data_IF_225540625599
#
_entry.id   IF_225540625599
#
_cell.length_a   1.000
_cell.length_b   1.000
_cell.length_c   1.000
_cell.angle_alpha   90.00
_cell.angle_beta   90.00
_cell.angle_gamma   90.00
#
_symmetry.space_group_name_H-M   'P 1'
#
loop_
_entity.id
_entity.type
_entity.pdbx_description
1 polymer ?
#
# COMPACT_ATOMS: atom_id res chain seq x y z
N UNK A 1 -112.38 11.37 23.48
CA UNK A 1 -110.71 11.92 23.41
C UNK A 1 -109.57 10.87 22.75
N UNK A 2 -109.15 11.59 21.93
CA UNK A 2 -108.26 11.04 20.90
C UNK A 2 -106.87 10.24 21.40
N UNK A 3 -106.73 8.97 21.34
CA UNK A 3 -105.67 8.62 22.14
C UNK A 3 -105.10 8.41 20.36
N UNK A 4 -104.11 9.43 20.00
CA UNK A 4 -103.07 9.45 19.12
C UNK A 4 -101.46 8.53 20.11
N UNK A 5 -101.77 7.01 19.79
CA UNK A 5 -99.82 6.76 20.39
C UNK A 5 -99.80 7.12 18.82
N UNK A 6 -98.46 7.83 19.41
CA UNK A 6 -97.57 8.56 18.47
C UNK A 6 -96.43 6.85 17.79
N UNK A 7 -96.64 6.18 16.87
CA UNK A 7 -95.91 5.60 16.54
C UNK A 7 -94.41 6.05 16.68
N UNK A 8 -93.64 5.25 17.69
CA UNK A 8 -92.86 6.04 17.38
C UNK A 8 -91.99 4.97 16.32
N UNK A 9 -91.62 5.80 15.76
CA UNK A 9 -90.95 5.53 14.38
C UNK A 9 -89.45 4.36 14.84
N UNK A 10 -90.09 3.14 14.66
CA UNK A 10 -89.00 1.79 15.13
C UNK A 10 -87.90 2.01 14.41
N UNK A 11 -86.56 2.16 14.43
CA UNK A 11 -85.76 2.26 14.15
C UNK A 11 -85.08 1.26 13.13
N UNK A 12 -85.45 0.85 11.76
CA UNK A 12 -85.68 -0.48 11.20
C UNK A 12 -84.27 -0.42 10.45
N UNK A 13 -83.92 -1.56 10.47
CA UNK A 13 -82.62 -1.81 9.48
C UNK A 13 -82.46 -1.11 8.58
N UNK A 14 -83.43 -0.99 7.52
CA UNK A 14 -83.82 -0.14 6.42
C UNK A 14 -82.94 1.39 6.14
N UNK A 15 -83.94 1.71 7.71
CA UNK A 15 -83.75 3.36 7.66
C UNK A 15 -82.18 4.01 8.04
N UNK A 16 -81.29 2.76 8.82
CA UNK A 16 -79.90 2.81 9.16
C UNK A 16 -78.93 2.92 7.79
N UNK A 17 -79.22 1.41 7.35
CA UNK A 17 -78.82 1.58 5.68
C UNK A 17 -79.10 2.50 5.21
N UNK A 18 -79.81 3.37 4.79
CA UNK A 18 -80.34 4.44 4.08
C UNK A 18 -79.70 5.53 4.57
N UNK A 19 -79.96 5.76 6.00
CA UNK A 19 -79.33 7.39 6.50
C UNK A 19 -77.47 7.05 6.72
N UNK A 20 -77.05 6.20 7.43
CA UNK A 20 -75.63 5.44 7.59
C UNK A 20 -74.99 4.45 7.44
N UNK A 21 -75.18 5.04 5.38
CA UNK A 21 -74.10 3.51 5.29
C UNK A 21 -72.85 3.50 5.24
N UNK A 22 -71.97 4.49 5.59
CA UNK A 22 -70.80 4.74 5.80
C UNK A 22 -70.62 3.75 7.27
N UNK A 23 -71.59 4.05 8.56
CA UNK A 23 -71.44 3.65 9.51
C UNK A 23 -71.40 1.99 9.41
N UNK A 24 -72.54 1.09 8.76
CA UNK A 24 -72.45 0.34 8.41
C UNK A 24 -71.46 -0.63 7.83
N UNK A 25 -70.93 -0.04 6.51
CA UNK A 25 -69.42 -0.06 5.61
C UNK A 25 -68.52 -1.06 6.99
N UNK A 26 -67.70 0.18 8.20
CA UNK A 26 -67.25 -0.08 8.76
C UNK A 26 -67.74 -1.11 9.92
N UNK A 27 -68.75 -1.19 10.29
CA UNK A 27 -69.44 -2.37 11.35
C UNK A 27 -69.43 -3.79 10.49
N UNK A 28 -69.56 -3.69 9.15
CA UNK A 28 -69.16 -5.11 8.53
C UNK A 28 -68.36 -5.72 8.42
N UNK A 29 -66.71 -4.81 8.67
CA UNK A 29 -65.58 -5.41 8.89
C UNK A 29 -65.39 -6.33 10.18
N UNK A 30 -66.48 -6.31 11.45
CA UNK A 30 -66.29 -6.72 12.42
C UNK A 30 -66.56 -8.39 12.30
N UNK A 31 -66.00 -9.16 13.37
CA UNK A 31 -65.63 -10.62 12.74
C UNK A 31 -67.15 -11.60 13.22
N UNK A 32 -68.08 -10.34 14.28
CA UNK A 32 -69.24 -10.70 14.58
C UNK A 32 -70.19 -10.18 13.91
N UNK A 33 -70.32 -9.41 12.81
CA UNK A 33 -71.29 -8.52 12.36
C UNK A 33 -72.79 -9.01 12.08
N UNK A 34 -72.81 -10.34 11.78
CA UNK A 34 -73.79 -10.90 11.79
C UNK A 34 -75.15 -10.43 13.26
N UNK A 35 -74.33 -10.94 14.27
CA UNK A 35 -74.72 -10.71 15.85
C UNK A 35 -74.62 -9.35 15.92
N UNK A 36 -74.42 -8.58 15.31
CA UNK A 36 -74.37 -6.68 16.04
C UNK A 36 -75.18 -6.24 14.89
N UNK A 37 -75.29 -6.61 13.76
CA UNK A 37 -76.37 -6.60 13.07
C UNK A 37 -78.10 -6.57 13.36
N UNK A 38 -78.08 -8.06 13.96
CA UNK A 38 -79.88 -8.42 14.55
C UNK A 38 -79.60 -7.29 15.66
N UNK A 39 -78.58 -6.73 16.59
CA UNK A 39 -78.93 -6.25 17.34
C UNK A 39 -79.12 -4.93 17.76
N UNK A 40 -78.48 -4.02 17.02
CA UNK A 40 -78.65 -2.47 16.48
C UNK A 40 -80.16 -2.12 16.64
N UNK A 41 -81.10 -2.94 15.66
CA UNK A 41 -82.61 -2.36 16.07
C UNK A 41 -83.28 -2.31 17.36
N UNK A 42 -82.87 -3.51 17.84
CA UNK A 42 -83.13 -3.84 19.23
C UNK A 42 -83.22 -3.29 20.22
N UNK A 43 -81.59 -3.08 20.43
CA UNK A 43 -80.97 -1.70 21.25
C UNK A 43 -81.29 -0.42 21.15
N UNK A 44 -81.30 0.02 19.82
CA UNK A 44 -81.97 1.34 19.69
C UNK A 44 -83.53 1.74 19.95
N UNK A 45 -84.29 0.69 19.65
CA UNK A 45 -85.51 0.65 20.10
C UNK A 45 -85.64 0.62 21.42
N UNK A 46 -84.66 -0.01 22.51
CA UNK A 46 -84.74 -0.02 23.96
C UNK A 46 -83.96 1.59 24.39
N UNK A 47 -83.45 2.25 23.37
CA UNK A 47 -82.89 2.84 23.84
C UNK A 47 -81.28 3.38 24.31
N UNK A 48 -80.90 1.80 24.40
CA UNK A 48 -79.53 1.05 25.43
C UNK A 48 -78.39 1.96 24.50
N UNK A 49 -78.55 1.68 23.24
CA UNK A 49 -77.37 2.64 22.90
C UNK A 49 -77.77 3.85 21.91
N UNK A 50 -77.08 5.03 21.50
CA UNK A 50 -77.02 6.07 20.67
C UNK A 50 -76.62 5.84 19.45
N UNK A 51 -76.92 6.64 18.16
CA UNK A 51 -76.66 6.36 16.85
C UNK A 51 -75.22 6.88 16.87
N UNK A 52 -74.58 7.95 17.86
CA UNK A 52 -73.51 8.56 17.85
C UNK A 52 -72.36 7.40 18.88
N UNK A 53 -72.98 6.43 19.30
CA UNK A 53 -71.86 5.53 19.68
C UNK A 53 -71.69 4.50 18.65
N UNK A 54 -72.60 4.18 18.09
CA UNK A 54 -71.96 3.42 15.94
C UNK A 54 -71.07 4.16 15.53
N UNK A 55 -71.10 5.30 15.31
CA UNK A 55 -70.58 6.32 14.55
C UNK A 55 -69.17 6.50 15.01
N UNK A 56 -69.37 6.83 16.74
CA UNK A 56 -67.61 6.84 17.17
C UNK A 56 -66.88 5.44 17.42
N UNK A 57 -68.03 4.51 17.15
CA UNK A 57 -67.52 2.93 16.65
C UNK A 57 -66.77 3.11 15.89
N UNK A 58 -67.34 2.76 14.35
CA UNK A 58 -66.94 2.94 13.24
C UNK A 58 -66.11 3.96 12.78
N UNK A 59 -65.32 5.14 13.52
CA UNK A 59 -64.49 6.43 13.14
C UNK A 59 -63.22 5.16 13.70
N UNK A 60 -63.85 5.08 15.32
CA UNK A 60 -62.38 4.56 15.57
C UNK A 60 -62.16 3.16 15.37
N UNK A 61 -62.46 2.26 13.99
CA UNK A 61 -62.68 1.19 13.80
C UNK A 61 -61.03 1.79 12.09
N UNK A 62 -61.87 2.66 11.53
CA UNK A 62 -61.22 3.34 10.56
C UNK A 62 -59.82 3.72 10.77
N UNK A 63 -59.78 4.41 12.11
CA UNK A 63 -58.29 5.21 12.85
C UNK A 63 -57.93 3.83 12.92
N UNK A 64 -58.06 2.81 13.70
CA UNK A 64 -57.01 1.56 13.65
C UNK A 64 -56.64 0.88 12.70
N UNK A 65 -57.49 0.88 11.12
CA UNK A 65 -56.85 0.82 9.98
C UNK A 65 -56.14 1.29 9.66
N UNK A 66 -56.10 2.41 9.74
CA UNK A 66 -55.48 3.58 8.91
C UNK A 66 -54.06 3.32 10.02
N UNK A 67 -53.83 3.41 11.01
CA UNK A 67 -52.70 3.31 12.38
C UNK A 67 -52.30 1.33 11.66
N UNK A 68 -53.17 0.79 11.74
CA UNK A 68 -52.33 -0.98 10.85
C UNK A 68 -51.41 -0.52 9.79
N UNK A 69 -52.24 -0.13 8.70
CA UNK A 69 -51.86 -0.01 7.89
C UNK A 69 -50.30 0.75 8.14
N UNK A 70 -50.54 1.90 8.51
CA UNK A 70 -48.95 2.73 8.82
C UNK A 70 -48.13 1.57 9.76
N UNK A 71 -48.49 1.19 10.51
CA UNK A 71 -47.22 0.08 10.99
C UNK A 71 -47.01 -0.83 10.19
N UNK A 72 -47.97 -1.25 9.43
CA UNK A 72 -47.40 -2.30 7.99
C UNK A 72 -45.76 -1.75 7.55
N UNK A 73 -46.18 -0.25 6.62
CA UNK A 73 -45.55 0.31 5.83
C UNK A 73 -44.07 0.30 6.99
N UNK A 74 -44.28 1.05 8.11
CA UNK A 74 -42.89 0.90 9.04
C UNK A 74 -42.31 -0.31 9.40
N UNK A 75 -43.31 -1.40 9.77
CA UNK A 75 -42.55 -2.99 9.42
C UNK A 75 -41.54 -3.13 8.15
N UNK A 76 -42.47 -2.71 6.89
CA UNK A 76 -41.87 -3.11 5.75
C UNK A 76 -40.39 -1.90 5.56
N UNK A 77 -40.26 -0.73 6.04
CA UNK A 77 -39.20 0.13 5.96
C UNK A 77 -38.07 -0.82 6.66
N UNK A 78 -38.51 -1.03 7.67
CA UNK A 78 -37.63 -1.98 8.94
C UNK A 78 -37.09 -3.11 8.35
N UNK A 79 -37.95 -3.81 7.73
CA UNK A 79 -36.92 -5.02 7.27
C UNK A 79 -36.62 -4.46 5.94
N UNK A 80 -37.01 -4.02 5.17
CA UNK A 80 -35.62 -3.22 3.95
C UNK A 80 -34.31 -2.69 5.00
N UNK A 81 -34.43 -1.70 5.70
CA UNK A 81 -33.43 -1.83 6.25
C UNK A 81 -32.24 -2.55 7.22
N UNK A 82 -33.06 -3.71 7.72
CA UNK A 82 -32.32 -4.85 8.16
C UNK A 82 -31.79 -5.38 7.35
N UNK A 83 -32.66 -6.06 6.11
CA UNK A 83 -31.82 -6.75 5.04
C UNK A 83 -30.89 -5.78 4.60
N UNK A 84 -30.74 -4.58 4.58
CA UNK A 84 -30.22 -3.60 3.43
C UNK A 84 -28.60 -3.81 4.46
N UNK A 85 -28.53 -3.68 6.06
CA UNK A 85 -27.80 -3.77 6.78
C UNK A 85 -26.94 -5.00 6.58
N UNK A 86 -27.96 -6.54 6.87
CA UNK A 86 -27.06 -7.27 6.83
C UNK A 86 -26.61 -7.84 5.35
N UNK A 87 -27.07 -7.87 4.13
CA UNK A 87 -25.89 -7.66 2.98
C UNK A 87 -24.94 -6.72 3.22
N UNK A 88 -24.57 -5.62 3.89
CA UNK A 88 -23.48 -4.43 4.03
C UNK A 88 -22.73 -5.00 5.28
N UNK A 89 -23.17 -5.80 6.15
CA UNK A 89 -22.45 -6.93 7.46
C UNK A 89 -21.86 -7.60 6.76
N UNK A 90 -22.28 -8.72 6.30
CA UNK A 90 -22.25 -9.65 5.14
C UNK A 90 -20.71 -9.46 4.65
N UNK A 91 -21.11 -8.43 3.20
CA UNK A 91 -20.06 -7.84 2.12
C UNK A 91 -18.68 -6.83 3.36
N UNK A 92 -19.18 -6.32 4.51
CA UNK A 92 -18.00 -5.88 5.34
C UNK A 92 -17.12 -7.03 5.79
N UNK A 93 -17.93 -7.98 6.10
CA UNK A 93 -16.96 -9.05 6.77
C UNK A 93 -16.31 -10.07 5.86
N UNK A 94 -16.99 -10.22 4.69
CA UNK A 94 -15.67 -10.76 3.50
C UNK A 94 -14.83 -9.60 2.97
N UNK A 95 -15.03 -8.68 3.46
CA UNK A 95 -13.87 -7.62 2.90
C UNK A 95 -12.70 -7.79 4.05
N UNK A 96 -12.91 -7.78 5.27
CA UNK A 96 -12.45 -7.85 6.24
C UNK A 96 -11.47 -9.27 5.84
N UNK A 97 -12.54 -10.39 6.36
CA UNK A 97 -11.71 -11.60 6.04
C UNK A 97 -10.78 -11.88 4.91
N UNK A 98 -10.54 -11.06 3.25
CA UNK A 98 -9.98 -11.05 2.67
C UNK A 98 -8.35 -9.98 3.09
N UNK A 99 -8.67 -9.29 3.44
CA UNK A 99 -7.66 -8.51 4.25
C UNK A 99 -7.06 -8.91 5.46
N UNK A 100 -7.22 -9.50 6.39
CA UNK A 100 -6.85 -10.58 7.06
C UNK A 100 -6.13 -11.72 6.21
N UNK A 101 -6.42 -12.36 5.06
CA UNK A 101 -5.75 -13.05 4.69
C UNK A 101 -4.84 -12.78 4.06
N UNK A 102 -4.52 -11.65 3.46
CA UNK A 102 -3.63 -11.14 2.97
C UNK A 102 -2.23 -10.67 3.65
N UNK A 103 -2.73 -10.07 5.08
CA UNK A 103 -1.79 -9.43 6.17
C UNK A 103 -1.65 -11.20 6.80
N UNK A 104 -2.03 -12.23 6.80
CA UNK A 104 -1.30 -13.47 7.23
C UNK A 104 -0.16 -13.73 6.05
N UNK A 105 -0.49 -14.08 4.82
CA UNK A 105 0.17 -14.33 3.46
C UNK A 105 1.66 -13.18 3.75
N UNK A 106 1.51 -11.91 4.10
CA UNK A 106 2.20 -11.10 4.04
C UNK A 106 3.43 -11.63 5.31
N UNK A 107 2.53 -11.84 6.56
CA UNK A 107 3.34 -12.62 7.58
C UNK A 107 4.17 -13.61 7.25
N UNK A 108 3.72 -13.99 6.60
CA UNK A 108 4.73 -15.62 6.37
C UNK A 108 5.60 -15.38 5.87
N UNK A 109 5.72 -14.28 4.61
CA UNK A 109 6.29 -14.02 3.88
C UNK A 109 7.73 -13.09 4.43
N UNK A 110 7.24 -12.26 5.39
CA UNK A 110 8.03 -11.75 6.59
C UNK A 110 8.93 -12.73 7.33
N UNK A 111 8.29 -13.63 7.64
CA UNK A 111 8.65 -14.51 8.62
C UNK A 111 9.70 -15.77 8.09
N UNK A 112 9.77 -15.69 6.50
CA UNK A 112 10.53 -16.89 5.67
C UNK A 112 11.10 -15.92 5.28
N UNK A 113 11.50 -14.65 5.21
CA UNK A 113 12.70 -14.00 5.09
C UNK A 113 13.73 -13.27 6.14
N UNK A 114 13.12 -13.26 7.49
CA UNK A 114 13.87 -13.17 8.53
C UNK A 114 14.61 -14.74 9.04
N UNK A 115 13.88 -15.73 8.93
CA UNK A 115 14.65 -17.24 8.88
C UNK A 115 15.93 -17.58 7.89
N UNK A 116 15.56 -16.71 6.49
CA UNK A 116 16.46 -16.64 5.85
C UNK A 116 17.66 -15.62 6.28
N UNK A 117 17.51 -14.77 6.52
CA UNK A 117 18.32 -13.75 7.26
C UNK A 117 18.95 -14.25 8.55
N UNK A 118 18.69 -14.90 9.55
CA UNK A 118 19.09 -15.40 10.51
C UNK A 118 20.21 -16.62 9.89
N UNK A 119 19.97 -17.17 8.76
CA UNK A 119 20.57 -18.02 8.13
C UNK A 119 21.88 -17.66 8.01
N UNK A 120 21.99 -16.32 6.73
CA UNK A 120 22.56 -15.86 6.70
C UNK A 120 24.08 -15.05 7.20
N UNK A 121 23.13 -14.38 8.79
CA UNK A 121 23.83 -13.87 9.70
C UNK A 121 24.92 -15.10 10.10
N UNK A 122 24.33 -16.50 10.17
CA UNK A 122 24.97 -17.30 10.69
C UNK A 122 27.01 -17.81 9.70
N UNK A 123 26.44 -17.57 8.21
CA UNK A 123 27.31 -17.50 7.46
C UNK A 123 28.23 -16.34 7.29
N UNK A 124 27.58 -15.32 8.07
CA UNK A 124 28.88 -13.80 7.71
C UNK A 124 30.10 -14.31 8.24
N UNK A 125 30.27 -14.64 9.72
CA UNK A 125 31.40 -15.60 10.81
C UNK A 125 32.30 -16.32 9.39
N UNK A 126 31.94 -17.24 8.82
CA UNK A 126 32.57 -18.13 8.23
C UNK A 126 33.03 -17.60 7.19
N UNK A 127 32.48 -16.05 6.22
CA UNK A 127 32.56 -15.56 4.97
C UNK A 127 34.24 -14.94 5.62
N UNK A 128 34.03 -14.10 6.50
CA UNK A 128 35.17 -13.49 7.53
C UNK A 128 36.19 -14.06 8.23
N UNK A 129 35.83 -15.72 8.18
CA UNK A 129 37.35 -16.52 8.62
C UNK A 129 37.73 -17.01 7.44
N UNK A 130 36.79 -17.38 6.16
CA UNK A 130 37.50 -17.14 4.53
C UNK A 130 38.37 -16.03 4.20
N UNK A 131 37.70 -15.09 4.19
CA UNK A 131 38.31 -13.72 3.94
C UNK A 131 40.13 -13.58 4.42
N UNK A 132 39.35 -13.67 5.88
CA UNK A 132 41.08 -13.61 6.51
C UNK A 132 42.18 -15.35 6.20
N UNK A 133 41.76 -15.86 5.98
CA UNK A 133 42.44 -16.90 5.57
C UNK A 133 42.86 -16.52 4.06
N UNK A 134 42.36 -16.06 3.12
CA UNK A 134 42.77 -15.65 1.46
C UNK A 134 43.62 -14.24 1.48
N UNK A 135 43.57 -13.46 2.30
CA UNK A 135 44.57 -12.72 2.97
C UNK A 135 45.67 -12.92 3.23
N UNK A 136 45.50 -14.11 4.09
CA UNK A 136 47.03 -14.55 4.63
C UNK A 136 47.50 -15.37 3.99
N UNK A 137 47.01 -16.21 2.50
CA UNK A 137 47.51 -16.99 1.79
C UNK A 137 47.91 -16.25 0.88
N UNK A 138 47.87 -15.12 0.18
CA UNK A 138 47.45 -13.99 -0.63
C UNK A 138 49.20 -13.27 -0.34
N UNK A 139 49.48 -13.01 1.10
CA UNK A 139 50.69 -12.49 2.05
C UNK A 139 51.78 -13.76 1.88
N UNK A 140 51.50 -14.61 1.93
CA UNK A 140 52.49 -15.93 2.03
C UNK A 140 52.77 -16.04 0.44
N UNK A 141 52.20 -15.54 0.04
CA UNK A 141 52.44 -16.15 -1.62
C UNK A 141 53.18 -14.73 -2.55
N UNK A 142 52.63 -13.60 -1.64
CA UNK A 142 53.84 -12.91 -2.14
C UNK A 142 55.07 -12.68 -1.19
N UNK A 143 55.12 -12.97 -0.26
CA UNK A 143 56.50 -13.79 0.49
C UNK A 143 57.65 -13.92 -0.23
N UNK A 144 56.88 -15.43 -0.74
CA UNK A 144 57.46 -16.39 -1.07
C UNK A 144 57.76 -15.97 -3.01
N UNK A 145 56.97 -15.47 -3.58
CA UNK A 145 57.28 -14.91 -4.69
C UNK A 145 58.41 -13.75 -4.47
N UNK A 146 58.58 -12.71 -3.82
CA UNK A 146 59.52 -11.86 -3.08
C UNK A 146 60.81 -12.63 -2.91
N UNK A 147 60.74 -13.71 -1.78
CA UNK A 147 62.26 -14.09 -1.58
C UNK A 147 62.36 -14.98 -3.17
N UNK A 148 61.97 -15.59 -3.96
CA UNK A 148 62.36 -16.11 -5.03
C UNK A 148 63.01 -15.12 -5.89
N UNK A 149 62.32 -13.71 -6.01
CA UNK A 149 62.95 -12.69 -7.00
C UNK A 149 64.33 -12.17 -6.80
N UNK A 150 63.91 -12.26 -4.49
CA UNK A 150 65.38 -11.49 -4.70
C UNK A 150 66.72 -12.89 -4.65
N UNK A 151 66.36 -13.83 -4.34
CA UNK A 151 67.21 -15.19 -4.87
C UNK A 151 67.61 -14.75 -5.99
N UNK A 152 66.98 -14.99 -7.25
CA UNK A 152 67.03 -14.72 -8.44
C UNK A 152 67.71 -13.69 -8.96
N UNK A 153 68.05 -12.32 -8.15
CA UNK A 153 68.20 -11.07 -8.35
C UNK A 153 69.68 -11.04 -7.34
N UNK A 154 69.80 -11.60 -6.89
CA UNK A 154 71.20 -11.63 -6.32
C UNK A 154 72.35 -12.97 -7.04
N UNK A 155 71.19 -13.72 -7.30
CA UNK A 155 72.06 -14.99 -8.23
C UNK A 155 72.76 -14.18 -9.74
N UNK A 156 71.58 -13.52 -10.48
CA UNK A 156 71.83 -12.52 -11.55
C UNK A 156 73.24 -11.64 -11.06
N UNK A 157 72.78 -10.93 -10.27
CA UNK A 157 73.97 -9.67 -9.21
C UNK A 157 75.40 -10.62 -9.33
N UNK A 158 75.04 -11.85 -8.91
CA UNK A 158 76.56 -12.01 -8.73
C UNK A 158 76.89 -12.49 -10.01
N UNK A 159 76.06 -13.40 -10.69
CA UNK A 159 76.61 -13.95 -11.85
C UNK A 159 77.11 -12.27 -12.89
N UNK A 160 76.45 -11.41 -13.05
CA UNK A 160 76.75 -10.30 -13.20
C UNK A 160 78.13 -9.66 -13.08
N UNK A 161 78.56 -9.47 -11.76
CA UNK A 161 79.52 -9.48 -10.99
C UNK A 161 80.88 -10.04 -11.16
N UNK A 162 80.29 -11.46 -11.37
CA UNK A 162 81.70 -12.40 -11.68
C UNK A 162 82.00 -12.50 -13.33
N UNK A 163 80.89 -11.97 -14.01
CA UNK A 163 80.88 -12.14 -15.45
C UNK A 163 81.57 -10.46 -15.56
N UNK A 164 81.27 -9.53 -15.43
CA UNK A 164 81.96 -8.28 -15.40
C UNK A 164 83.28 -8.79 -14.56
N UNK A 165 83.87 -9.25 -13.84
CA UNK A 165 85.19 -9.56 -13.12
C UNK A 165 85.97 -10.30 -14.21
N UNK A 166 85.04 -11.47 -14.46
CA UNK A 166 85.95 -11.93 -15.81
C UNK A 166 86.41 -10.93 -16.96
N UNK A 167 85.13 -10.48 -16.98
CA UNK A 167 85.25 -9.28 -17.87
C UNK A 167 86.38 -7.95 -18.14
N UNK A 168 86.68 -8.00 -16.90
CA UNK A 168 87.30 -6.84 -16.18
C UNK A 168 89.70 -8.18 -16.67
N UNK A 169 88.96 -9.31 -16.08
CA UNK A 169 89.83 -10.27 -16.31
C UNK A 169 90.83 -10.29 -17.98
N UNK A 170 89.32 -10.83 -18.79
CA UNK A 170 89.19 -10.56 -19.87
C UNK A 170 89.98 -9.37 -20.99
N UNK A 171 89.30 -8.28 -20.31
CA UNK A 171 89.39 -6.77 -20.69
C UNK A 171 91.47 -6.55 -20.76
N UNK A 172 91.88 -6.84 -19.34
CA UNK A 172 93.20 -6.90 -19.29
C UNK A 172 93.90 -7.64 -19.62
N UNK A 173 93.61 -9.07 -20.42
CA UNK A 173 94.02 -10.01 -21.78
C UNK A 173 93.58 -9.52 -22.74
N UNK A 174 92.78 -8.69 -23.08
CA UNK A 174 92.08 -8.54 -24.64
C UNK A 174 92.32 -7.18 -24.68
N UNK A 175 92.83 -6.17 -24.13
CA UNK A 175 93.72 -5.37 -24.99
C UNK A 175 94.50 -5.67 -26.07
N UNK A 176 94.97 -6.91 -26.16
CA UNK A 176 95.81 -7.31 -27.71
C UNK A 176 95.00 -8.06 -28.16
N UNK A 177 94.14 -8.17 -28.74
CA UNK A 177 93.12 -8.02 -29.86
C UNK A 177 91.87 -8.38 -29.80
N UNK A 178 91.23 -7.55 -31.06
CA UNK A 178 89.70 -8.23 -31.56
C UNK A 178 88.72 -7.82 -31.36
N UNK A 179 88.49 -6.19 -31.75
CA UNK A 179 87.28 -5.63 -31.28
C UNK A 179 86.97 -5.64 -33.38
N UNK A 180 85.60 -6.50 -33.34
CA UNK A 180 84.98 -6.70 -34.84
C UNK A 180 83.62 -7.47 -34.81
N UNK A 181 83.61 -8.96 -34.15
CA UNK A 181 82.65 -9.65 -34.04
C UNK A 181 81.84 -9.50 -32.89
N UNK A 182 82.35 -8.97 -32.29
CA UNK A 182 81.32 -9.08 -30.60
C UNK A 182 80.33 -7.64 -30.45
N UNK A 183 80.61 -6.92 -31.43
CA UNK A 183 79.87 -5.32 -31.93
C UNK A 183 78.35 -6.09 -32.69
N UNK A 184 78.92 -7.23 -33.42
CA UNK A 184 77.64 -7.79 -33.80
C UNK A 184 76.78 -8.50 -33.36
N UNK A 185 77.05 -9.48 -32.39
CA UNK A 185 76.61 -10.60 -31.41
C UNK A 185 75.47 -9.36 -30.20
N UNK A 186 76.40 -7.99 -30.28
CA UNK A 186 75.56 -7.24 -28.81
C UNK A 186 74.55 -6.46 -29.77
N UNK A 187 74.91 -6.26 -30.84
CA UNK A 187 73.35 -5.55 -31.67
C UNK A 187 72.28 -6.18 -31.38
N UNK A 188 72.36 -7.69 -31.95
CA UNK A 188 71.35 -8.48 -32.04
C UNK A 188 70.59 -8.97 -30.90
N UNK A 189 71.53 -9.16 -30.02
CA UNK A 189 70.95 -9.14 -28.45
C UNK A 189 69.73 -8.48 -28.21
N UNK A 190 70.81 -6.46 -28.43
CA UNK A 190 70.24 -5.84 -27.87
C UNK A 190 68.49 -5.67 -28.30
N UNK A 191 68.81 -5.55 -30.25
CA UNK A 191 67.52 -5.78 -30.83
C UNK A 191 66.33 -6.66 -30.69
N UNK A 192 66.57 -8.15 -30.03
CA UNK A 192 66.02 -8.96 -29.37
C UNK A 192 65.31 -8.72 -28.18
N UNK A 193 65.99 -7.66 -27.43
CA UNK A 193 65.96 -7.44 -26.21
C UNK A 193 64.24 -5.77 -26.86
N UNK A 194 64.73 -5.19 -27.30
CA UNK A 194 63.94 -4.24 -27.82
C UNK A 194 62.85 -4.94 -28.40
N UNK A 195 62.53 -5.48 -29.19
CA UNK A 195 61.83 -6.33 -29.54
C UNK A 195 60.68 -6.91 -28.73
N UNK A 196 61.24 -7.73 -28.12
CA UNK A 196 60.66 -8.25 -26.22
C UNK A 196 59.65 -7.31 -25.59
N UNK A 197 60.62 -5.87 -25.29
CA UNK A 197 59.86 -5.03 -24.65
C UNK A 197 59.12 -4.12 -25.20
N UNK A 198 59.09 -3.95 -26.58
CA UNK A 198 58.45 -3.63 -27.65
C UNK A 198 56.82 -4.51 -27.51
N UNK A 199 56.64 -5.26 -27.29
CA UNK A 199 55.78 -6.81 -27.49
C UNK A 199 54.59 -6.28 -26.14
N UNK A 200 55.62 -6.19 -25.12
CA UNK A 200 54.85 -6.48 -23.58
C UNK A 200 54.70 -4.91 -23.15
N UNK A 201 54.97 -3.69 -23.90
CA UNK A 201 54.51 -2.29 -23.74
C UNK A 201 53.18 -2.33 -24.36
N UNK A 202 53.30 -3.38 -25.54
CA UNK A 202 52.00 -3.36 -26.34
C UNK A 202 50.76 -4.28 -25.94
N UNK A 203 51.13 -5.27 -24.92
CA UNK A 203 50.16 -5.61 -24.25
C UNK A 203 49.55 -5.17 -23.10
N UNK A 204 50.58 -4.68 -21.93
CA UNK A 204 50.61 -3.52 -21.27
C UNK A 204 49.69 -2.51 -21.73
N UNK A 205 49.85 -1.76 -22.74
CA UNK A 205 48.91 -0.71 -23.31
C UNK A 205 47.66 -1.35 -23.90
N UNK A 206 47.44 -2.32 -24.05
CA UNK A 206 46.03 -3.35 -24.09
C UNK A 206 45.37 -3.32 -23.37
N UNK A 207 46.15 -4.01 -21.65
CA UNK A 207 45.60 -4.23 -20.59
C UNK A 207 44.97 -2.94 -20.01
N UNK A 208 46.15 -1.55 -19.95
CA UNK A 208 45.57 -0.56 -19.48
C UNK A 208 44.29 0.30 -20.62
N UNK A 209 43.99 -0.35 -21.87
CA UNK A 209 42.79 -0.02 -22.34
C UNK A 209 41.46 -0.38 -21.60
N UNK A 210 41.28 -1.56 -21.25
CA UNK A 210 40.69 -2.72 -20.90
C UNK A 210 40.13 -2.44 -19.43
N UNK A 211 41.37 -2.01 -18.89
CA UNK A 211 41.55 -1.54 -17.33
C UNK A 211 40.42 -0.02 -17.74
N UNK A 212 40.73 1.01 -18.50
CA UNK A 212 39.86 2.18 -18.59
C UNK A 212 38.78 2.28 -18.77
N UNK A 213 38.53 1.19 -19.91
CA UNK A 213 36.74 0.61 -20.32
C UNK A 213 36.26 0.30 -19.35
N UNK A 214 36.53 -0.65 -18.14
CA UNK A 214 35.88 -0.92 -17.17
C UNK A 214 35.69 0.16 -16.19
N UNK A 215 36.69 0.78 -15.84
CA UNK A 215 36.52 2.51 -14.81
C UNK A 215 35.49 3.02 -15.44
N UNK A 216 35.38 3.43 -17.07
CA UNK A 216 34.32 3.65 -17.39
C UNK A 216 32.94 3.57 -16.95
N UNK A 217 32.85 2.43 -17.01
CA UNK A 217 31.79 1.69 -16.92
C UNK A 217 31.09 1.44 -15.48
N UNK A 218 32.47 0.86 -14.54
CA UNK A 218 32.09 1.38 -12.99
C UNK A 218 31.50 2.86 -12.53
N UNK A 219 32.00 3.66 -13.06
CA UNK A 219 31.88 5.28 -12.96
C UNK A 219 30.36 5.20 -13.29
N UNK A 220 29.91 5.40 -14.55
CA UNK A 220 28.39 5.39 -14.56
C UNK A 220 27.71 4.47 -13.95
N UNK A 221 27.90 3.01 -13.55
CA UNK A 221 27.20 2.52 -12.39
C UNK A 221 26.90 3.46 -11.18
N UNK A 222 28.09 3.91 -10.93
CA UNK A 222 27.80 4.44 -9.72
C UNK A 222 27.54 6.20 -9.46
N UNK A 223 27.24 6.58 -10.50
CA UNK A 223 26.78 8.25 -10.93
C UNK A 223 25.01 7.43 -11.37
N UNK A 224 24.77 6.22 -11.64
CA UNK A 224 23.12 5.71 -11.68
C UNK A 224 22.99 5.66 -10.11
N UNK A 225 23.46 5.10 -9.31
CA UNK A 225 23.38 4.60 -8.04
C UNK A 225 23.54 5.62 -7.08
N UNK A 226 24.48 7.37 -7.07
CA UNK A 226 24.15 8.20 -6.65
C UNK A 226 22.28 8.65 -6.96
N UNK A 227 22.31 9.06 -7.89
CA UNK A 227 21.24 9.46 -8.50
C UNK A 227 19.80 8.82 -7.84
N UNK A 228 20.06 7.02 -7.68
CA UNK A 228 19.24 6.78 -6.93
C UNK A 228 18.74 6.78 -5.60
N UNK A 229 19.86 7.26 -4.55
CA UNK A 229 20.01 7.49 -3.44
C UNK A 229 19.52 8.58 -3.57
N UNK A 230 20.01 9.64 -3.98
CA UNK A 230 19.16 11.14 -3.85
C UNK A 230 17.70 11.42 -4.07
N UNK A 231 17.31 10.55 -5.12
CA UNK A 231 15.76 9.67 -5.01
C UNK A 231 15.33 9.28 -3.90
N UNK A 232 15.66 8.17 -2.98
CA UNK A 232 15.80 7.69 -2.09
C UNK A 232 15.83 8.79 -0.76
N UNK A 233 16.49 9.74 -0.90
CA UNK A 233 16.37 10.84 0.19
C UNK A 233 15.41 11.69 0.35
N UNK A 234 14.86 12.08 -1.14
CA UNK A 234 13.51 12.69 -1.55
C UNK A 234 12.24 12.10 -0.90
N UNK A 235 12.15 10.80 -1.47
CA UNK A 235 10.83 10.20 -0.81
C UNK A 235 11.35 10.14 0.25
N UNK A 236 12.09 9.68 1.43
CA UNK A 236 12.15 9.88 2.75
C UNK A 236 12.12 10.96 3.29
N UNK A 237 11.89 12.62 2.68
CA UNK A 237 11.66 13.20 2.94
C UNK A 237 10.20 13.57 3.46
N UNK A 238 9.75 13.02 2.17
CA UNK A 238 8.23 12.99 1.37
C UNK A 238 7.96 12.41 2.65
N UNK A 239 7.99 11.18 2.97
CA UNK A 239 7.27 10.59 4.10
C UNK A 239 7.21 11.24 5.30
N UNK A 240 8.27 11.92 5.75
CA UNK A 240 8.55 12.50 7.01
C UNK A 240 7.37 13.59 7.12
N UNK A 241 7.07 14.14 5.99
CA UNK A 241 6.43 15.40 5.92
C UNK A 241 4.77 14.71 6.19
N UNK A 242 4.24 13.32 5.58
CA UNK A 242 3.25 12.52 5.57
C UNK A 242 2.77 12.23 7.27
N UNK A 243 4.51 11.82 7.91
CA UNK A 243 4.18 11.53 9.31
C UNK A 243 3.74 12.68 9.97
N UNK A 244 4.26 13.70 9.81
CA UNK A 244 3.49 15.14 10.63
C UNK A 244 2.26 15.27 10.58
N UNK A 245 1.83 15.24 8.83
CA UNK A 245 0.28 15.71 8.38
C UNK A 245 -0.73 14.92 8.88
N UNK A 246 -0.30 13.60 8.91
CA UNK A 246 -0.88 12.15 9.82
C UNK A 246 -1.09 12.58 11.27
N UNK A 247 -0.28 13.14 12.14
CA UNK A 247 0.15 12.96 13.34
C UNK A 247 -0.35 14.41 13.61
N UNK A 248 -0.79 15.56 13.09
CA UNK A 248 -1.47 16.96 12.73
C UNK A 248 -3.25 16.51 12.63
N UNK A 249 -3.54 16.00 11.94
CA UNK A 249 -4.88 15.35 11.86
C UNK A 249 -5.50 14.61 12.71
N UNK A 250 -4.80 13.42 13.34
CA UNK A 250 -4.52 13.09 14.56
C UNK A 250 -4.79 13.91 15.56
N UNK A 251 -4.31 14.64 16.09
CA UNK A 251 -4.91 15.74 16.95
C UNK A 251 -6.26 16.68 17.02
N UNK A 252 -6.02 16.97 15.53
CA UNK A 252 -7.76 17.62 15.17
C UNK A 252 -8.38 16.74 15.31
N UNK A 253 -8.60 15.54 15.13
CA UNK A 253 -9.64 14.59 15.05
C UNK A 253 -9.99 14.33 16.42
N UNK A 254 -9.04 14.50 17.35
CA UNK A 254 -9.03 14.44 18.57
C UNK A 254 -10.13 15.64 19.14
N UNK A 255 -9.41 16.80 18.83
CA UNK A 255 -9.56 18.10 19.43
C UNK A 255 -11.42 17.99 18.57
N UNK A 256 -11.83 17.61 17.81
CA UNK A 256 -13.27 17.77 17.31
C UNK A 256 -14.27 16.92 17.86
N UNK A 257 -13.53 15.50 18.52
CA UNK A 257 -14.50 14.58 18.74
C UNK A 257 -14.47 14.95 20.28
N UNK A 258 -13.90 15.81 20.99
CA UNK A 258 -13.54 16.43 22.41
C UNK A 258 -14.75 17.45 22.34
N UNK A 259 -14.49 18.50 21.11
CA UNK A 259 -15.37 19.81 21.02
C UNK A 259 -17.10 19.35 20.74
N UNK A 260 -17.56 17.90 20.01
CA UNK A 260 -18.79 17.82 19.81
C UNK A 260 -19.20 16.60 20.13
N UNK A 261 -18.19 15.69 21.17
CA UNK A 261 -18.28 14.33 21.64
C UNK A 261 -19.34 12.99 20.61
N UNK A 262 -18.45 13.42 19.26
CA UNK A 262 -18.87 12.55 18.51
C UNK A 262 -17.50 12.04 17.57
N UNK A 263 -17.24 10.92 17.42
CA UNK A 263 -15.75 10.35 16.74
C UNK A 263 -16.20 10.41 15.39
N UNK A 264 -16.79 10.19 14.75
CA UNK A 264 -17.40 10.55 13.30
C UNK A 264 -17.12 11.73 12.95
N UNK A 265 -15.69 12.56 12.36
CA UNK A 265 -15.76 13.57 11.81
C UNK A 265 -16.62 14.54 10.93
N UNK A 266 -17.36 13.58 10.21
CA UNK A 266 -18.57 14.28 9.45
C UNK A 266 -19.32 14.41 9.89
N UNK A 267 -20.07 13.61 10.56
CA UNK A 267 -21.11 14.24 11.64
C UNK A 267 -21.11 14.97 12.87
N UNK A 268 -19.17 15.21 13.49
CA UNK A 268 -19.06 16.14 14.20
C UNK A 268 -19.21 17.45 13.38
N UNK A 269 -18.79 17.29 12.37
CA UNK A 269 -18.95 18.61 11.42
C UNK A 269 -20.37 19.20 11.03
N UNK A 270 -21.02 18.37 11.06
CA UNK A 270 -22.46 18.60 10.39
C UNK A 270 -22.94 19.09 11.91
N UNK A 271 -22.53 18.30 13.50
CA UNK A 271 -23.53 19.17 14.49
C UNK A 271 -23.07 20.28 14.80
N UNK A 272 -21.22 20.76 14.58
CA UNK A 272 -20.77 22.03 14.50
C UNK A 272 -21.62 22.91 13.54
N UNK A 273 -21.91 22.81 12.24
CA UNK A 273 -22.51 23.43 11.69
C UNK A 273 -23.97 23.64 12.12
N UNK A 274 -24.41 22.74 12.84
CA UNK A 274 -26.09 23.00 12.82
C UNK A 274 -26.70 23.71 14.57
N UNK A 275 -25.35 23.56 14.91
CA UNK A 275 -25.10 24.22 16.81
C UNK A 275 -24.31 25.46 16.40
N UNK A 276 -24.41 26.50 17.37
CA UNK A 276 -23.94 27.89 16.46
C UNK A 276 -22.78 28.14 17.33
N UNK A 277 -21.62 28.18 16.85
CA UNK A 277 -20.81 28.90 16.85
C UNK A 277 -20.30 29.78 15.71
N UNK A 278 -19.84 30.68 16.25
CA UNK A 278 -19.58 32.15 15.20
C UNK A 278 -18.89 31.71 13.80
N UNK A 279 -19.73 32.10 12.55
CA UNK A 279 -19.41 31.99 11.20
C UNK A 279 -18.14 32.34 10.76
N UNK A 280 -17.24 33.04 11.40
CA UNK A 280 -15.75 33.41 10.63
C UNK A 280 -15.10 32.39 11.11
N UNK A 281 -14.95 31.65 12.32
CA UNK A 281 -13.92 30.23 12.58
C UNK A 281 -14.04 29.23 12.16
N UNK A 282 -15.78 29.27 11.51
CA UNK A 282 -15.77 27.63 11.09
C UNK A 282 -15.75 27.93 9.46
N UNK A 283 -16.16 29.08 8.77
CA UNK A 283 -15.95 29.18 7.56
C UNK A 283 -14.48 29.28 7.14
N UNK A 284 -13.41 29.88 7.94
CA UNK A 284 -11.91 29.31 8.12
C UNK A 284 -11.67 28.06 8.12
N UNK A 285 -11.65 26.86 8.86
CA UNK A 285 -11.64 25.77 8.95
C UNK A 285 -12.15 24.83 8.14
N UNK A 286 -13.89 25.25 7.47
CA UNK A 286 -14.16 24.02 6.89
C UNK A 286 -13.59 25.06 5.12
N UNK A 287 -12.95 26.14 4.62
CA UNK A 287 -11.96 26.38 3.95
C UNK A 287 -10.85 25.48 3.69
N UNK A 288 -10.12 25.60 4.74
CA UNK A 288 -8.58 24.56 5.42
C UNK A 288 -9.10 22.79 5.03
N UNK A 289 -10.56 22.33 5.44
CA UNK A 289 -10.67 21.37 5.49
C UNK A 289 -10.87 21.20 3.99
N UNK A 290 -11.78 21.79 3.36
CA UNK A 290 -11.65 21.29 1.70
C UNK A 290 -10.55 21.68 0.54
N UNK A 291 -9.96 22.39 0.88
CA UNK A 291 -8.29 22.52 0.65
C UNK A 291 -7.37 21.24 0.54
N UNK A 292 -7.60 20.96 2.11
CA UNK A 292 -6.57 19.50 2.05
C UNK A 292 -7.15 18.71 2.26
N UNK A 293 -8.82 18.63 1.85
CA UNK A 293 -9.25 17.40 0.92
C UNK A 293 -8.80 17.30 -0.88
N UNK A 294 -8.77 18.63 -1.41
CA UNK A 294 -8.50 18.35 -2.64
C UNK A 294 -7.16 18.12 -2.85
N UNK A 295 -6.35 18.52 -1.97
CA UNK A 295 -4.74 18.42 -1.82
C UNK A 295 -4.90 16.58 -1.65
N UNK A 296 -5.23 16.14 -0.81
CA UNK A 296 -5.47 14.46 -1.09
C UNK A 296 -5.91 13.78 -2.08
N UNK A 297 -6.52 14.44 -2.45
CA UNK A 297 -7.32 13.95 -4.51
C UNK A 297 -6.39 14.09 -5.08
N UNK A 298 -5.81 15.04 -5.20
CA UNK A 298 -4.78 15.82 -5.94
C UNK A 298 -2.79 14.45 -5.34
N UNK A 299 -2.84 14.57 -4.56
CA UNK A 299 -2.06 13.28 -4.52
C UNK A 299 -2.12 11.69 -3.77
N UNK A 300 -3.40 11.85 -4.07
CA UNK A 300 -4.03 10.18 -4.20
C UNK A 300 -3.69 9.84 -6.11
N UNK A 301 -3.99 10.73 -6.77
CA UNK A 301 -3.78 10.68 -8.29
C UNK A 301 -2.22 10.40 -8.62
N UNK A 302 -1.59 11.60 -7.63
CA UNK A 302 -0.43 11.54 -8.09
C UNK A 302 0.60 10.01 -8.14
N UNK A 303 0.23 9.82 -6.64
CA UNK A 303 0.44 7.94 -6.10
C UNK A 303 0.03 6.81 -7.05
N UNK A 304 -1.23 6.78 -7.69
CA UNK A 304 -1.94 6.38 -9.03
C UNK A 304 -0.58 6.58 -10.18
N UNK A 305 -0.59 7.63 -10.25
CA UNK A 305 0.65 7.40 -11.48
C UNK A 305 1.74 6.99 -11.64
N UNK A 306 2.51 7.07 -9.88
CA UNK A 306 3.65 6.36 -9.50
C UNK A 306 3.99 5.31 -9.64
N UNK A 307 2.44 4.94 -9.11
CA UNK A 307 2.50 3.02 -9.16
C UNK A 307 2.52 2.79 -10.54
N UNK A 308 2.00 3.70 -11.37
CA UNK A 308 1.64 2.90 -12.77
C UNK A 308 3.14 2.74 -13.26
N UNK A 309 3.97 4.19 -13.22
CA UNK A 309 5.25 4.29 -13.40
C UNK A 309 6.10 3.10 -12.65
N UNK A 310 6.10 3.12 -11.34
CA UNK A 310 7.03 1.41 -10.59
C UNK A 310 6.43 0.71 -11.09
N UNK A 311 5.29 -0.03 -11.79
CA UNK A 311 4.77 -1.05 -12.54
C UNK A 311 5.94 -0.98 -13.94
N UNK A 312 6.06 0.41 -14.79
CA UNK A 312 6.64 0.34 -16.15
C UNK A 312 7.90 0.17 -16.19
N UNK A 313 8.47 0.55 -15.22
CA UNK A 313 9.69 0.13 -14.24
C UNK A 313 10.36 -0.79 -14.26
N UNK A 314 9.41 -1.71 -13.32
CA UNK A 314 9.72 -2.82 -12.94
C UNK A 314 9.69 -4.09 -14.18
N UNK A 315 8.96 -3.40 -15.68
CA UNK A 315 8.81 -4.18 -16.48
C UNK A 315 9.74 -4.02 -17.33
N UNK A 316 10.41 -3.05 -17.32
CA UNK A 316 11.91 -2.30 -18.16
C UNK A 316 12.84 -3.38 -17.60
N UNK A 317 13.20 -3.51 -16.25
CA UNK A 317 14.04 -4.27 -15.59
C UNK A 317 13.85 -5.36 -15.52
N UNK A 318 12.43 -6.09 -15.53
CA UNK A 318 11.95 -7.18 -15.54
C UNK A 318 12.91 -7.81 -17.45
N UNK A 319 12.43 -7.04 -18.80
CA UNK A 319 13.28 -6.94 -19.96
C UNK A 319 14.60 -6.90 -20.46
N UNK A 320 15.53 -5.75 -19.22
CA UNK A 320 16.50 -5.99 -19.10
C UNK A 320 17.37 -7.12 -18.45
N UNK A 321 17.03 -7.59 -17.58
CA UNK A 321 17.12 -8.92 -16.96
C UNK A 321 17.33 -10.52 -17.84
N UNK A 322 16.04 -10.05 -18.31
CA UNK A 322 15.47 -11.27 -19.37
C UNK A 322 16.89 -11.61 -20.74
N UNK A 323 17.24 -9.98 -21.52
CA UNK A 323 18.37 -10.37 -22.16
C UNK A 323 19.77 -10.34 -22.04
N UNK A 324 19.42 -10.17 -20.41
CA UNK A 324 20.88 -10.41 -20.13
C UNK A 324 21.51 -11.92 -19.77
N UNK A 325 20.18 -12.65 -19.42
CA UNK A 325 19.97 -14.26 -19.38
C UNK A 325 20.26 -15.20 -20.94
N UNK A 326 19.16 -14.30 -21.56
CA UNK A 326 19.85 -14.59 -22.96
C UNK A 326 20.95 -14.21 -23.88
N UNK A 327 22.08 -13.63 -23.36
CA UNK A 327 23.43 -12.65 -23.65
C UNK A 327 24.46 -13.70 -23.31
N UNK A 328 24.11 -14.68 -22.59
CA UNK A 328 25.24 -15.54 -21.82
C UNK A 328 25.05 -17.07 -22.51
#
# INVERSE_FOLDING_TARGET
>A
MFNRKKKANSVTWDYLRKKYPDVIEELKSLRNWDRVKSSIPEAESLSDYSILALHAIAALIRELRIERELLGERIEIINSKVESLKTESENNYKALQREIDNLKASIDRIEKRTIFLESVEKFVPKINELEEKLQKQQIEIANRIEELYLKQLTQKADEVINEKIKEFEHNLKRDIFGVSVDLAKILRELQEKYESAIKENIHLSEVIKEKDARIKELTYKLSKLQETSKKIEELTKRIEEYEKSMNELSQLKKELAELTGIYDVEEAIKRLKEEFVPKSRIESIAKEVKNLMEAIEKLKNENEKLREENKKLKEAVKALLSKQEESD
#
